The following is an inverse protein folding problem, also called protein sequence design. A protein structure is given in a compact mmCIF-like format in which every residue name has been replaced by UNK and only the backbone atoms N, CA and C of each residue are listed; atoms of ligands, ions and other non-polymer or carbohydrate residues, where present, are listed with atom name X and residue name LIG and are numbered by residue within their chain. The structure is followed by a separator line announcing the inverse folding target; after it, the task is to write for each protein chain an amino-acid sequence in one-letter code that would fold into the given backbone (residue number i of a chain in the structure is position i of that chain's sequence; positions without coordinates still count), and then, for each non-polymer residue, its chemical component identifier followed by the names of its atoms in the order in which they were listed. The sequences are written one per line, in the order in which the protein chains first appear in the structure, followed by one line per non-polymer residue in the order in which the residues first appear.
data_IF_180964411387
#
_entry.id   IF_180964411387
#
_cell.length_a   1.000
_cell.length_b   1.000
_cell.length_c   1.000
_cell.angle_alpha   90.00
_cell.angle_beta   90.00
_cell.angle_gamma   90.00
#
_symmetry.space_group_name_H-M   'P 1'
#
loop_
_entity.id
_entity.type
_entity.pdbx_description
1 polymer ?
#
# COMPACT_ATOMS: atom_id res chain seq x y z
N UNK A 1 -7.51 -17.80 -10.38
CA UNK A 1 -8.33 -17.03 -9.51
C UNK A 1 -7.90 -15.23 -9.49
N UNK A 2 -8.52 -14.67 -10.06
CA UNK A 2 -8.15 -13.18 -9.81
C UNK A 2 -8.17 -12.83 -8.67
N UNK A 3 -6.75 -12.66 -8.35
CA UNK A 3 -6.80 -11.77 -7.01
C UNK A 3 -7.14 -10.45 -7.13
N UNK A 4 -8.39 -10.06 -6.39
CA UNK A 4 -9.21 -8.68 -6.29
C UNK A 4 -7.96 -8.14 -5.49
N UNK A 5 -7.20 -7.04 -5.82
CA UNK A 5 -6.18 -6.34 -5.88
C UNK A 5 -6.86 -4.99 -5.57
N UNK A 6 -6.95 -5.00 -4.27
CA UNK A 6 -7.22 -3.46 -4.17
C UNK A 6 -6.46 -2.51 -3.80
N UNK A 7 -7.11 -1.69 -5.04
CA UNK A 7 -6.00 -0.38 -4.92
C UNK A 7 -6.43 0.75 -4.85
N UNK A 8 -5.99 0.83 -3.26
CA UNK A 8 -6.43 2.61 -2.67
C UNK A 8 -5.86 3.41 -3.87
N UNK A 9 -6.89 4.40 -4.01
CA UNK A 9 -7.17 5.81 -4.79
C UNK A 9 -6.34 6.72 -3.60
N UNK A 10 -5.38 7.02 -4.18
CA UNK A 10 -4.09 8.11 -3.62
C UNK A 10 -5.18 9.19 -4.19
N UNK A 11 -4.69 10.64 -3.54
CA UNK A 11 -5.31 11.56 -3.87
C UNK A 11 -4.50 12.25 -5.07
N UNK A 12 -5.44 13.13 -5.96
CA UNK A 12 -4.31 13.74 -7.21
C UNK A 12 -3.74 14.46 -6.79
N UNK A 13 -3.23 15.16 -5.91
CA UNK A 13 -2.25 16.29 -5.62
C UNK A 13 -0.69 15.66 -5.04
N UNK A 14 -1.19 14.17 -4.37
CA UNK A 14 -0.16 13.20 -4.12
C UNK A 14 0.38 12.50 -5.10
N UNK A 15 -0.78 12.02 -6.46
CA UNK A 15 0.05 11.39 -7.01
C UNK A 15 0.20 12.55 -8.18
N UNK A 16 0.36 13.42 -8.11
CA UNK A 16 1.50 15.16 -8.84
C UNK A 16 2.50 14.82 -8.07
N UNK A 17 2.65 14.76 -7.15
CA UNK A 17 4.13 15.55 -6.53
C UNK A 17 4.90 13.63 -6.34
N UNK A 18 4.18 12.90 -6.53
CA UNK A 18 4.99 11.12 -6.54
C UNK A 18 5.44 11.19 -8.00
N UNK A 19 4.87 11.45 -9.10
CA UNK A 19 5.48 11.95 -10.25
C UNK A 19 6.39 13.11 -10.77
N UNK A 20 6.11 14.17 -10.04
CA UNK A 20 7.36 14.66 -9.71
C UNK A 20 8.98 14.47 -9.51
N UNK A 21 8.68 13.71 -8.13
CA UNK A 21 9.57 13.49 -7.56
C UNK A 21 10.14 12.29 -7.98
N UNK A 22 9.24 11.30 -8.69
CA UNK A 22 9.96 10.14 -9.43
C UNK A 22 10.83 10.29 -10.88
N UNK A 23 10.06 11.41 -11.46
CA UNK A 23 11.28 12.38 -12.59
C UNK A 23 12.21 12.54 -12.05
N UNK A 24 12.60 13.17 -11.01
CA UNK A 24 13.32 13.85 -10.67
C UNK A 24 14.58 13.01 -10.44
N UNK A 25 14.29 11.54 -9.36
CA UNK A 25 14.64 10.55 -9.31
C UNK A 25 15.17 9.47 -10.55
N UNK A 26 14.84 9.43 -11.68
CA UNK A 26 14.74 8.93 -12.63
C UNK A 26 14.24 7.42 -12.59
N UNK A 27 13.58 6.94 -11.70
CA UNK A 27 12.57 5.91 -11.64
C UNK A 27 11.31 5.89 -11.13
N UNK A 28 10.67 4.38 -11.76
CA UNK A 28 9.09 4.23 -11.60
C UNK A 28 8.68 5.17 -10.57
N UNK A 29 7.27 5.19 -10.71
CA UNK A 29 6.32 6.15 -9.79
C UNK A 29 6.04 5.02 -9.10
N UNK A 30 5.94 3.93 -9.29
CA UNK A 30 5.09 3.03 -8.59
C UNK A 30 6.38 2.06 -7.33
N UNK A 31 7.80 2.08 -7.87
CA UNK A 31 8.63 1.92 -7.12
C UNK A 31 8.96 3.18 -6.06
N UNK A 32 9.11 4.10 -6.22
CA UNK A 32 8.79 5.56 -4.99
C UNK A 32 7.54 5.08 -4.47
N UNK A 33 6.71 4.98 -4.74
CA UNK A 33 5.42 4.96 -3.79
C UNK A 33 5.55 4.12 -2.48
N UNK A 34 6.06 2.58 -3.61
CA UNK A 34 6.38 1.72 -2.45
C UNK A 34 7.04 1.63 -1.51
N UNK A 35 8.65 2.21 -1.93
CA UNK A 35 9.58 3.02 -0.78
C UNK A 35 9.31 3.53 0.13
N UNK A 36 8.36 4.64 -0.45
CA UNK A 36 7.99 5.80 0.43
C UNK A 36 7.03 5.66 1.74
N UNK A 37 5.75 4.30 0.96
CA UNK A 37 4.51 3.87 2.32
C UNK A 37 5.78 2.74 3.06
N UNK A 38 6.60 2.02 2.16
CA UNK A 38 7.17 1.55 3.60
C UNK A 38 8.07 1.87 4.45
N UNK A 39 8.43 3.07 4.65
CA UNK A 39 9.32 3.81 5.32
C UNK A 39 8.59 4.64 6.70
N UNK A 40 7.22 5.42 5.68
CA UNK A 40 6.66 5.89 6.63
C UNK A 40 5.75 4.73 7.52
N UNK A 41 5.38 3.75 7.55
CA UNK A 41 4.78 2.86 7.85
C UNK A 41 5.94 2.33 9.20
N UNK A 42 7.15 2.36 8.35
CA UNK A 42 8.15 1.68 9.61
C UNK A 42 8.12 2.77 10.43
N UNK A 43 8.13 4.16 10.52
CA UNK A 43 8.73 4.85 11.30
C UNK A 43 7.59 5.71 11.84
N UNK A 44 6.34 4.95 11.47
CA UNK A 44 4.98 5.11 12.35
C UNK A 44 5.30 4.43 13.99
N UNK A 45 5.86 2.94 13.84
CA UNK A 45 5.30 1.98 15.24
C UNK A 45 4.41 1.46 14.98
N UNK A 46 4.89 0.45 14.08
CA UNK A 46 3.83 -0.95 13.53
C UNK A 46 2.45 -1.19 13.92
N UNK A 47 2.25 -1.81 12.45
CA UNK A 47 1.12 -2.93 12.57
C UNK A 47 2.04 -4.20 12.27
N UNK A 48 1.38 -4.88 13.14
CA UNK A 48 1.80 -6.86 13.26
C UNK A 48 1.47 -7.45 11.85
N UNK A 49 1.98 -7.07 10.94
CA UNK A 49 2.26 -8.07 9.67
C UNK A 49 2.79 -8.99 10.56
N UNK A 50 2.14 -9.79 10.47
CA UNK A 50 2.80 -11.55 11.02
C UNK A 50 2.90 -11.96 9.81
N UNK A 51 4.38 -12.34 9.37
CA UNK A 51 4.97 -12.62 8.74
C UNK A 51 4.40 -13.91 8.35
N UNK A 52 3.14 -14.33 7.60
CA UNK A 52 2.81 -15.93 7.29
C UNK A 52 3.37 -16.05 6.49
N UNK A 53 4.10 -17.26 6.78
CA UNK A 53 4.43 -18.30 5.87
C UNK A 53 3.12 -18.64 4.75
N UNK A 54 3.43 -19.10 3.79
CA UNK A 54 2.62 -19.03 2.94
C UNK A 54 1.94 -20.39 3.31
N UNK A 55 0.71 -20.18 4.28
CA UNK A 55 -0.21 -21.80 4.90
C UNK A 55 -1.52 -21.00 4.75
N UNK A 56 -1.94 -20.97 3.76
CA UNK A 56 -3.97 -20.91 3.89
C UNK A 56 -4.22 -20.73 4.85
N UNK A 57 -4.31 -19.49 5.38
CA UNK A 57 -5.87 -18.71 6.36
C UNK A 57 -6.29 -17.58 5.96
N UNK A 58 -8.21 -17.90 5.19
CA UNK A 58 -8.42 -16.99 4.69
C UNK A 58 -8.80 -15.79 6.01
N UNK A 59 -8.38 -14.53 6.21
CA UNK A 59 -8.88 -13.96 6.95
C UNK A 59 -10.20 -12.88 6.26
N UNK A 60 -10.89 -13.04 6.94
CA UNK A 60 -12.39 -12.37 6.27
C UNK A 60 -12.59 -11.31 7.15
N UNK A 61 -12.10 -10.11 6.43
CA UNK A 61 -12.57 -9.10 7.17
C UNK A 61 -14.26 -8.85 7.41
N UNK A 62 -14.80 -9.20 8.25
CA UNK A 62 -16.67 -8.31 8.59
C UNK A 62 -16.46 -7.50 8.55
N UNK A 63 -16.77 -6.22 8.19
CA UNK A 63 -17.15 -5.38 8.00
C UNK A 63 -19.35 -5.28 8.78
N UNK A 64 -19.26 -4.42 9.81
CA UNK A 64 -20.80 -4.68 10.17
C UNK A 64 -21.29 -3.20 9.14
N UNK A 65 -22.53 -4.34 8.38
CA UNK A 65 -23.50 -3.79 7.94
C UNK A 65 -24.44 -2.59 8.40
N UNK A 66 -24.34 -1.23 7.98
CA UNK A 66 -24.78 -0.18 8.46
C UNK A 66 -26.73 0.32 7.83
N UNK A 67 -27.32 -0.34 9.07
CA UNK A 67 -28.81 0.21 8.55
C UNK A 67 -29.71 -0.40 9.29
#
# INVERSE_FOLDING_TARGET
MPRNLYSPRLSDDVVCLLYQEAKRRRMPMTRLADELLRKGLAAGGNPEVRSGSPGNDSIVMQFPEAA
#
